data_IF_313340948693
#
_entry.id   IF_313340948693
#
_cell.length_a   1.000
_cell.length_b   1.000
_cell.length_c   1.000
_cell.angle_alpha   90.00
_cell.angle_beta   90.00
_cell.angle_gamma   90.00
#
_symmetry.space_group_name_H-M   'P 1'
#
loop_
_entity.id
_entity.type
_entity.pdbx_description
1 polymer ?
#
# COMPACT_ATOMS: atom_id res chain seq x y z
N UNK A 1 -15.17 -8.85 -33.80
CA UNK A 1 -14.31 -9.74 -33.90
C UNK A 1 -14.16 -10.70 -32.29
N UNK A 2 -14.65 -11.45 -31.57
CA UNK A 2 -14.56 -12.11 -30.86
C UNK A 2 -13.38 -12.79 -30.58
N UNK A 3 -12.37 -12.28 -30.00
CA UNK A 3 -11.37 -12.97 -29.13
C UNK A 3 -11.68 -14.27 -28.70
N UNK A 4 -10.76 -15.90 -28.57
CA UNK A 4 -11.10 -16.51 -28.07
C UNK A 4 -10.71 -16.63 -26.95
N UNK A 5 -11.39 -16.33 -25.86
CA UNK A 5 -10.77 -16.07 -24.06
C UNK A 5 -10.23 -17.37 -23.57
N UNK A 6 -10.77 -18.29 -24.52
CA UNK A 6 -10.14 -19.73 -24.05
C UNK A 6 -9.00 -20.14 -24.08
N UNK A 7 -8.20 -19.30 -24.88
CA UNK A 7 -6.42 -19.40 -25.03
C UNK A 7 -5.74 -18.59 -23.46
N UNK A 8 -6.76 -17.88 -23.03
CA UNK A 8 -6.13 -17.07 -21.34
C UNK A 8 -6.61 -17.58 -20.09
N UNK A 9 -5.38 -17.60 -19.62
CA UNK A 9 -5.94 -18.33 -17.51
C UNK A 9 -5.75 -16.85 -17.09
N UNK A 10 -6.57 -16.42 -16.43
CA UNK A 10 -7.36 -14.87 -15.24
C UNK A 10 -6.25 -15.76 -13.97
N UNK A 11 -5.35 -14.66 -13.58
CA UNK A 11 -4.56 -14.74 -12.48
C UNK A 11 -4.84 -13.68 -11.40
N UNK A 12 -5.80 -13.80 -10.37
CA UNK A 12 -6.17 -13.23 -9.51
C UNK A 12 -4.98 -12.84 -8.68
N UNK A 13 -4.41 -11.17 -8.51
CA UNK A 13 -3.90 -10.37 -7.74
C UNK A 13 -4.11 -9.32 -6.77
N UNK A 14 -3.40 -9.39 -5.40
CA UNK A 14 -3.53 -8.22 -4.98
C UNK A 14 -2.78 -7.33 -5.22
N UNK A 15 -2.81 -5.74 -5.51
CA UNK A 15 -1.97 -4.84 -5.70
C UNK A 15 -0.45 -4.62 -5.17
N UNK A 16 -0.71 -5.39 -3.94
CA UNK A 16 1.14 -5.12 -3.19
C UNK A 16 1.70 -6.40 -3.61
N UNK A 17 1.01 -7.46 -4.32
CA UNK A 17 1.69 -8.51 -5.52
C UNK A 17 2.39 -7.86 -6.57
N UNK A 18 1.52 -7.46 -7.69
CA UNK A 18 2.73 -6.09 -8.24
C UNK A 18 3.63 -5.46 -7.83
N UNK A 19 4.84 -5.78 -8.65
CA UNK A 19 6.15 -5.31 -8.28
C UNK A 19 6.41 -4.44 -9.21
N UNK A 20 5.92 -3.07 -9.38
CA UNK A 20 6.24 -2.30 -10.26
C UNK A 20 7.90 -1.67 -11.03
N UNK A 21 8.62 -2.75 -10.03
CA UNK A 21 9.67 -1.97 -10.46
C UNK A 21 10.45 -3.42 -11.11
N UNK A 22 10.10 -4.42 -10.81
CA UNK A 22 10.53 -5.91 -11.72
C UNK A 22 10.68 -5.52 -12.80
N UNK A 23 11.97 -5.84 -13.73
CA UNK A 23 11.71 -5.73 -15.09
C UNK A 23 10.64 -6.55 -15.87
N UNK A 24 9.73 -5.76 -16.99
CA UNK A 24 8.54 -6.45 -17.32
C UNK A 24 9.82 -7.09 -18.28
N UNK A 25 9.59 -8.16 -18.85
CA UNK A 25 10.07 -8.82 -20.35
C UNK A 25 8.93 -8.52 -20.88
N UNK A 26 9.11 -7.47 -21.81
CA UNK A 26 7.54 -7.22 -22.66
C UNK A 26 8.20 -8.29 -23.69
N UNK A 27 7.61 -9.27 -23.73
CA UNK A 27 7.01 -10.41 -24.72
C UNK A 27 6.65 -9.30 -25.56
N UNK A 28 7.64 -8.95 -27.10
CA UNK A 28 6.03 -8.90 -27.97
C UNK A 28 5.41 -9.42 -28.37
N UNK A 29 4.22 -8.49 -28.31
CA UNK A 29 2.88 -8.65 -28.88
C UNK A 29 3.13 -9.13 -30.23
N UNK A 30 3.80 -10.03 -31.15
CA UNK A 30 4.09 -9.89 -32.27
C UNK A 30 2.98 -10.35 -33.17
N UNK A 31 2.43 -9.61 -34.10
CA UNK A 31 1.68 -9.67 -35.31
C UNK A 31 0.44 -9.35 -35.25
N UNK A 32 0.12 -8.20 -34.39
CA UNK A 32 -1.79 -7.29 -34.31
C UNK A 32 -1.57 -5.85 -34.97
N UNK A 33 0.02 -5.22 -34.61
CA UNK A 33 0.21 -3.86 -35.02
C UNK A 33 0.31 -3.45 -36.07
N UNK A 34 0.19 -3.79 -37.17
CA UNK A 34 0.58 -3.68 -38.59
C UNK A 34 -0.70 -2.99 -39.19
N UNK A 35 -1.61 -2.38 -38.34
CA UNK A 35 -2.78 -1.35 -39.17
C UNK A 35 -3.08 -0.44 -38.24
N UNK A 36 -2.37 0.76 -37.38
CA UNK A 36 -2.70 1.89 -36.89
C UNK A 36 -1.54 2.65 -36.54
N UNK A 37 -1.82 3.13 -37.85
CA UNK A 37 -0.06 4.42 -38.01
C UNK A 37 -1.29 5.89 -37.63
N UNK A 38 -0.92 6.38 -36.08
CA UNK A 38 -1.46 7.50 -35.76
C UNK A 38 0.03 8.01 -35.19
N UNK A 39 0.15 9.62 -36.39
CA UNK A 39 1.02 10.42 -35.91
C UNK A 39 1.08 10.97 -34.55
N UNK A 40 2.36 11.59 -33.85
CA UNK A 40 1.78 12.24 -32.97
C UNK A 40 1.86 13.65 -33.09
N UNK A 41 1.27 14.44 -33.21
CA UNK A 41 1.07 15.89 -33.20
C UNK A 41 -0.11 16.34 -32.32
N UNK A 42 0.54 17.56 -31.73
CA UNK A 42 -0.28 19.01 -30.64
C UNK A 42 0.05 18.63 -28.70
N UNK A 43 0.10 19.68 -28.59
CA UNK A 43 0.86 20.00 -27.22
C UNK A 43 0.12 19.96 -26.06
N UNK A 44 0.55 19.65 -25.10
CA UNK A 44 0.02 19.84 -23.56
C UNK A 44 -0.80 20.88 -23.07
N UNK A 45 -1.94 20.43 -22.86
CA UNK A 45 -3.06 21.48 -22.41
C UNK A 45 -3.57 20.34 -20.98
N UNK A 46 -3.55 20.76 -19.66
CA UNK A 46 -3.82 19.93 -18.34
C UNK A 46 -5.05 19.73 -18.46
N UNK A 47 -6.56 18.23 -19.07
CA UNK A 47 -7.52 18.77 -18.59
C UNK A 47 -7.85 18.26 -17.16
N UNK A 48 -8.73 18.71 -16.30
CA UNK A 48 -8.95 18.63 -15.25
C UNK A 48 -10.50 17.42 -16.05
N UNK A 49 -9.95 16.45 -15.34
CA UNK A 49 -10.80 15.14 -15.63
C UNK A 49 -11.32 14.03 -14.33
N UNK A 50 -12.38 14.15 -14.30
CA UNK A 50 -13.28 13.61 -13.46
C UNK A 50 -13.45 12.39 -14.68
N UNK A 51 -13.21 11.11 -14.57
CA UNK A 51 -13.34 9.62 -15.10
C UNK A 51 -13.19 8.42 -14.04
N UNK A 52 -14.06 7.78 -13.83
CA UNK A 52 -15.16 7.24 -14.72
C UNK A 52 -16.61 6.77 -13.99
N UNK A 53 -17.67 7.22 -14.29
CA UNK A 53 -18.48 6.63 -14.18
C UNK A 53 -18.74 5.38 -14.88
N UNK A 54 -19.06 3.89 -15.32
CA UNK A 54 -19.23 2.69 -16.10
C UNK A 54 -19.56 3.09 -17.51
N UNK A 55 -20.21 3.92 -17.97
CA UNK A 55 -20.98 4.54 -18.86
C UNK A 55 -19.41 5.85 -19.58
N UNK A 56 -18.41 6.30 -19.23
CA UNK A 56 -17.63 6.80 -19.83
C UNK A 56 -16.76 6.57 -20.77
N UNK A 57 -16.65 6.22 -22.09
CA UNK A 57 -16.65 6.22 -23.41
C UNK A 57 -15.38 7.10 -23.66
N UNK A 58 -14.16 7.03 -23.79
CA UNK A 58 -13.41 7.33 -25.16
C UNK A 58 -12.02 8.37 -24.29
N UNK A 59 -11.77 7.78 -22.29
CA UNK A 59 -10.38 8.53 -22.57
C UNK A 59 -9.43 7.58 -22.58
N UNK A 60 -8.30 7.95 -23.63
CA UNK A 60 -7.51 7.00 -23.71
C UNK A 60 -6.16 7.36 -23.58
N UNK A 61 -5.06 7.42 -22.74
CA UNK A 61 -3.77 8.30 -22.79
C UNK A 61 -2.63 7.30 -22.00
N UNK A 62 -1.41 7.91 -21.95
CA UNK A 62 -0.41 7.63 -21.06
C UNK A 62 -0.12 8.78 -20.39
N UNK A 63 0.24 8.80 -18.23
CA UNK A 63 0.69 9.12 -17.86
C UNK A 63 2.50 9.07 -17.47
N UNK A 64 2.80 9.61 -17.00
CA UNK A 64 4.54 9.24 -16.58
C UNK A 64 4.36 9.19 -14.80
N UNK A 65 4.14 7.95 -14.07
CA UNK A 65 4.50 7.85 -12.62
C UNK A 65 5.27 8.83 -11.84
N UNK A 66 5.30 9.49 -10.94
CA UNK A 66 6.12 10.44 -10.02
C UNK A 66 7.50 9.71 -9.89
N UNK A 67 7.42 8.30 -9.99
CA UNK A 67 9.31 7.67 -9.86
C UNK A 67 9.42 7.48 -11.53
N UNK A 68 8.67 8.22 -12.60
CA UNK A 68 9.36 7.32 -13.57
C UNK A 68 8.39 6.17 -14.07
N UNK A 69 8.47 5.94 -15.67
CA UNK A 69 7.59 4.56 -16.18
C UNK A 69 6.09 5.35 -16.92
N UNK A 70 6.12 4.70 -18.29
CA UNK A 70 4.50 5.01 -18.55
C UNK A 70 3.42 4.39 -17.81
N UNK A 71 2.39 4.77 -17.28
CA UNK A 71 1.31 4.07 -17.05
C UNK A 71 0.13 4.48 -18.05
N UNK A 72 -0.25 3.59 -18.79
CA UNK A 72 -1.73 3.80 -20.05
C UNK A 72 -2.76 3.22 -19.38
N UNK A 73 -3.50 3.78 -20.00
CA UNK A 73 -5.19 3.88 -19.20
C UNK A 73 -6.32 3.68 -20.58
N UNK A 74 -7.05 3.43 -20.62
CA UNK A 74 -8.04 3.27 -21.30
C UNK A 74 -9.51 3.23 -21.02
N UNK A 75 -10.26 4.00 -20.57
CA UNK A 75 -11.35 4.08 -19.68
C UNK A 75 -11.30 3.90 -18.55
N UNK A 76 -11.72 2.46 -17.45
CA UNK A 76 -11.32 2.22 -16.17
C UNK A 76 -10.17 1.38 -16.00
N UNK A 77 -9.39 1.12 -17.35
CA UNK A 77 -8.60 0.04 -17.66
C UNK A 77 -7.03 0.70 -17.20
N UNK A 78 -6.47 0.29 -16.43
CA UNK A 78 -4.72 0.83 -16.15
C UNK A 78 -3.67 -0.44 -16.25
N UNK A 79 -2.47 -0.45 -16.86
CA UNK A 79 -1.70 -1.26 -17.22
C UNK A 79 -0.19 -0.46 -17.25
N UNK A 80 0.85 -1.43 -16.88
CA UNK A 80 2.11 -0.73 -17.47
C UNK A 80 2.58 -0.88 -19.18
N UNK A 81 1.78 -1.54 -20.01
CA UNK A 81 1.55 -1.97 -21.06
C UNK A 81 0.93 -1.19 -21.97
N UNK A 82 1.35 -1.17 -22.73
CA UNK A 82 0.04 -0.01 -24.33
C UNK A 82 -1.08 -0.84 -23.99
N UNK A 83 -2.02 -0.26 -23.79
CA UNK A 83 -3.56 -0.85 -23.33
C UNK A 83 -4.45 -0.87 -24.95
N UNK A 84 -4.62 -1.66 -25.27
CA UNK A 84 -4.97 -2.03 -26.22
C UNK A 84 -6.82 -2.63 -26.68
N UNK A 85 -7.83 -2.96 -27.82
CA UNK A 85 -8.68 -3.57 -27.86
C UNK A 85 -8.83 -5.15 -27.17
N UNK A 86 -7.66 -5.50 -26.99
CA UNK A 86 -8.05 -7.13 -26.25
C UNK A 86 -8.26 -6.76 -24.53
N UNK A 87 -7.42 -5.75 -23.81
CA UNK A 87 -7.66 -5.43 -22.28
C UNK A 87 -9.03 -4.82 -22.12
N UNK A 88 -9.99 -4.28 -23.31
CA UNK A 88 -11.02 -4.08 -23.31
C UNK A 88 -12.02 -5.32 -22.55
N UNK A 89 -11.81 -5.72 -23.83
CA UNK A 89 -12.36 -7.09 -24.02
C UNK A 89 -12.27 -7.82 -22.73
N UNK A 90 -10.58 -8.20 -22.68
CA UNK A 90 -10.68 -8.38 -20.86
C UNK A 90 -11.31 -7.69 -19.98
N UNK A 91 -10.95 -6.81 -19.75
CA UNK A 91 -11.63 -5.76 -18.52
C UNK A 91 -13.28 -5.94 -18.81
N UNK A 92 -13.92 -6.38 -19.71
CA UNK A 92 -15.48 -6.53 -19.45
C UNK A 92 -15.82 -7.74 -19.09
N UNK A 93 -15.12 -8.71 -19.60
CA UNK A 93 -14.97 -10.26 -19.19
C UNK A 93 -15.01 -10.55 -18.27
N UNK A 94 -14.09 -9.38 -16.98
CA UNK A 94 -13.86 -9.67 -16.03
C UNK A 94 -14.70 -8.99 -14.90
N UNK A 95 -15.22 -8.02 -15.28
CA UNK A 95 -16.27 -6.93 -14.75
C UNK A 95 -17.92 -7.75 -14.50
N UNK A 96 -18.32 -8.67 -15.27
CA UNK A 96 -19.60 -9.28 -15.84
C UNK A 96 -19.15 -10.48 -14.77
N UNK A 97 -18.12 -10.76 -14.19
CA UNK A 97 -18.21 -11.96 -13.27
C UNK A 97 -17.68 -11.25 -11.74
N UNK A 98 -17.77 -10.07 -11.60
CA UNK A 98 -17.61 -9.26 -10.52
C UNK A 98 -19.29 -9.00 -10.07
N UNK A 99 -19.12 -8.83 -8.45
CA UNK A 99 -20.46 -8.43 -7.58
C UNK A 99 -19.90 -7.48 -7.58
N UNK A 100 -20.30 -6.49 -7.96
CA UNK A 100 -20.19 -4.95 -7.88
C UNK A 100 -21.20 -4.15 -6.71
N UNK A 101 -20.61 -3.66 -6.04
CA UNK A 101 -21.32 -3.14 -4.81
C UNK A 101 -22.48 -2.25 -5.40
N UNK A 102 -22.50 -1.07 -6.32
CA UNK A 102 -23.37 -0.54 -6.91
C UNK A 102 -23.38 -0.12 -8.46
N UNK A 103 -24.45 -0.20 -8.79
CA UNK A 103 -24.51 -0.04 -10.78
C UNK A 103 -24.00 0.47 -11.31
N UNK A 104 -23.43 2.18 -10.30
CA UNK A 104 -22.77 3.48 -10.69
C UNK A 104 -21.20 3.04 -10.19
N UNK A 105 -20.76 2.25 -9.76
CA UNK A 105 -19.62 2.40 -8.85
C UNK A 105 -18.58 2.87 -9.47
N UNK A 106 -17.34 4.00 -9.35
CA UNK A 106 -16.28 4.21 -9.57
C UNK A 106 -15.33 2.78 -9.09
N UNK A 107 -14.96 2.37 -10.61
CA UNK A 107 -14.25 1.38 -10.61
C UNK A 107 -13.01 1.41 -11.36
N UNK A 108 -11.40 0.59 -11.49
CA UNK A 108 -10.18 0.79 -12.08
C UNK A 108 -10.09 -0.37 -11.80
N UNK A 109 -9.69 -1.28 -13.49
CA UNK A 109 -9.45 -2.27 -13.34
C UNK A 109 -7.38 -2.35 -13.96
N UNK A 110 -6.99 -2.97 -12.75
CA UNK A 110 -5.50 -3.01 -13.51
C UNK A 110 -5.57 -4.74 -14.16
N UNK A 111 -4.53 -4.78 -15.38
CA UNK A 111 -4.15 -6.05 -16.33
C UNK A 111 -3.61 -5.76 -16.84
N UNK A 112 -2.53 -7.37 -16.63
CA UNK A 112 -1.03 -7.30 -17.51
C UNK A 112 -1.30 -8.70 -18.14
N UNK A 113 -1.08 -8.64 -19.20
CA UNK A 113 -0.80 -9.56 -20.14
C UNK A 113 0.34 -10.47 -19.75
N UNK A 114 0.32 -11.48 -19.45
CA UNK A 114 2.06 -12.59 -19.57
C UNK A 114 2.13 -13.68 -20.50
N UNK A 115 1.90 -13.74 -22.01
CA UNK A 115 1.72 -14.47 -22.48
C UNK A 115 0.04 -14.96 -22.47
N UNK A 116 0.31 -16.63 -22.13
CA UNK A 116 -1.13 -16.87 -22.07
C UNK A 116 -2.00 -16.74 -20.78
N UNK A 117 -1.08 -15.68 -19.40
CA UNK A 117 -1.73 -15.88 -18.06
C UNK A 117 -2.02 -14.25 -18.66
N UNK A 118 -3.31 -13.83 -17.46
CA UNK A 118 -3.58 -12.45 -17.30
C UNK A 118 -3.43 -12.34 -15.68
N UNK A 119 -2.82 -11.15 -15.40
CA UNK A 119 -2.62 -11.00 -13.70
C UNK A 119 -3.76 -9.67 -14.31
N UNK A 120 -4.63 -9.56 -13.15
CA UNK A 120 -5.28 -8.98 -12.75
C UNK A 120 -6.44 -8.51 -11.43
N UNK A 121 -6.79 -7.44 -10.94
CA UNK A 121 -7.37 -7.60 -9.96
C UNK A 121 -8.47 -6.12 -10.38
N UNK A 122 -10.12 -5.71 -9.40
CA UNK A 122 -10.45 -4.66 -9.29
C UNK A 122 -10.58 -3.77 -8.89
N UNK A 123 -10.43 -2.68 -8.61
CA UNK A 123 -10.45 -1.56 -7.64
C UNK A 123 -12.05 -0.61 -7.74
N UNK A 124 -13.13 -1.33 -6.34
CA UNK A 124 -13.73 0.04 -6.30
C UNK A 124 -13.38 1.43 -5.39
N UNK A 125 -13.36 2.46 -6.08
CA UNK A 125 -13.11 3.38 -5.48
C UNK A 125 -13.98 4.02 -4.37
N UNK A 126 -15.18 4.03 -4.61
CA UNK A 126 -16.70 4.31 -3.60
C UNK A 126 -15.98 3.86 -2.19
N UNK A 127 -16.05 2.17 -2.09
CA UNK A 127 -16.13 1.44 -0.91
C UNK A 127 -14.32 0.89 -0.67
N UNK A 128 -13.33 2.01 -1.29
CA UNK A 128 -12.04 1.50 -1.22
C UNK A 128 -11.36 -0.12 -1.04
N UNK A 129 -12.44 -0.57 -2.30
CA UNK A 129 -11.73 -2.60 -2.01
C UNK A 129 -11.76 -2.69 -2.74
N UNK A 130 -11.02 -3.82 -2.86
CA UNK A 130 -9.83 -5.03 -4.09
C UNK A 130 -11.17 -5.91 -4.30
N UNK A 131 -11.92 -5.91 -5.47
CA UNK A 131 -12.61 -7.16 -5.47
C UNK A 131 -11.78 -8.15 -6.91
N UNK A 132 -12.35 -9.40 -7.19
CA UNK A 132 -11.60 -10.44 -7.90
C UNK A 132 -12.81 -11.10 -8.69
N UNK A 133 -13.10 -10.93 -9.88
CA UNK A 133 -14.00 -12.37 -10.58
C UNK A 133 -14.25 -13.20 -10.37
N UNK A 134 -15.42 -13.55 -10.53
CA UNK A 134 -16.23 -14.98 -9.74
C UNK A 134 -15.75 -15.64 -8.32
N UNK A 135 -15.27 -14.03 -7.81
CA UNK A 135 -14.76 -14.45 -6.06
C UNK A 135 -13.67 -15.27 -6.29
N UNK A 136 -12.73 -15.27 -6.79
CA UNK A 136 -11.27 -15.82 -6.93
C UNK A 136 -10.29 -15.09 -6.33
N UNK A 137 -10.85 -15.13 -4.67
CA UNK A 137 -9.74 -13.92 -3.98
C UNK A 137 -8.42 -14.79 -3.88
N UNK A 138 -7.60 -14.19 -3.74
CA UNK A 138 -6.26 -14.55 -3.71
C UNK A 138 -6.22 -15.12 -2.22
N UNK A 139 -4.98 -16.26 -1.87
CA UNK A 139 -5.22 -16.72 -0.94
C UNK A 139 -4.38 -16.71 0.43
N UNK A 140 -3.60 -15.12 0.02
CA UNK A 140 -3.23 -14.56 0.77
C UNK A 140 -4.31 -13.09 1.50
N UNK A 141 -5.19 -13.07 0.81
CA UNK A 141 -5.92 -12.23 0.88
C UNK A 141 -7.26 -12.86 1.46
N UNK A 142 -7.86 -14.01 2.03
CA UNK A 142 -8.83 -14.98 1.98
C UNK A 142 -9.11 -14.62 3.62
N UNK A 143 -9.87 -13.91 4.04
CA UNK A 143 -10.55 -13.03 5.58
C UNK A 143 -10.12 -12.12 5.65
N UNK A 144 -9.87 -11.31 4.49
CA UNK A 144 -8.88 -9.85 5.10
C UNK A 144 -10.16 -9.14 5.66
N UNK A 145 -9.52 -8.14 6.56
CA UNK A 145 -10.68 -6.87 7.37
C UNK A 145 -10.60 -5.95 6.38
N UNK A 146 -11.40 -5.27 7.01
CA UNK A 146 -11.60 -3.89 5.99
C UNK A 146 -10.48 -3.09 5.98
N UNK A 147 -9.38 -3.08 7.07
CA UNK A 147 -8.24 -2.35 6.71
C UNK A 147 -6.95 -2.41 5.81
N UNK A 148 -7.24 -4.48 5.54
CA UNK A 148 -6.48 -4.91 4.50
C UNK A 148 -7.15 -4.55 3.41
N UNK A 149 -8.08 -4.34 2.55
CA UNK A 149 -9.05 -4.04 1.84
C UNK A 149 -8.43 -2.50 1.28
N UNK A 150 -8.30 -1.36 2.39
CA UNK A 150 -7.88 -0.06 2.19
C UNK A 150 -6.85 -0.60 1.77
N UNK A 151 -5.32 -1.01 2.56
CA UNK A 151 -4.46 -1.20 2.49
C UNK A 151 -3.99 -0.88 1.13
N UNK A 152 -4.73 -2.27 0.22
CA UNK A 152 -4.13 -2.46 -0.98
C UNK A 152 -4.88 -1.47 -1.71
N UNK A 153 -6.23 -0.91 -1.63
CA UNK A 153 -6.39 0.25 -2.39
C UNK A 153 -5.51 1.16 -2.53
N UNK A 154 -5.14 1.59 -1.26
CA UNK A 154 -4.28 2.65 -1.35
C UNK A 154 -2.67 2.18 -2.13
N UNK A 155 -2.16 0.79 -1.89
CA UNK A 155 -1.26 0.57 -2.44
C UNK A 155 -1.48 0.81 -4.25
N UNK A 156 -2.67 0.19 -4.88
CA UNK A 156 -3.17 0.73 -6.12
C UNK A 156 -3.16 1.89 -6.66
N UNK A 157 -3.49 2.76 -5.87
CA UNK A 157 -3.32 4.47 -5.88
C UNK A 157 -2.04 4.80 -5.68
N UNK A 158 -0.94 4.27 -5.12
CA UNK A 158 0.23 4.62 -4.94
C UNK A 158 1.40 3.96 -6.92
N UNK A 159 0.33 2.65 -7.10
CA UNK A 159 1.24 2.17 -8.42
C UNK A 159 0.20 2.57 -9.50
N UNK A 160 -0.49 3.16 -9.29
CA UNK A 160 -1.30 3.71 -10.46
C UNK A 160 -2.28 5.05 -9.67
N UNK A 161 -1.03 6.72 -9.31
CA UNK A 161 -1.97 7.73 -9.37
C UNK A 161 -2.58 8.34 -10.36
N UNK A 162 -2.84 8.07 -11.31
CA UNK A 162 -3.32 8.45 -12.03
C UNK A 162 -3.94 7.05 -13.50
N UNK A 163 -5.09 7.45 -14.16
CA UNK A 163 -5.73 8.79 -14.32
C UNK A 163 -6.45 9.09 -13.14
N UNK A 164 -7.35 8.35 -12.49
CA UNK A 164 -7.75 8.31 -11.18
C UNK A 164 -6.69 8.89 -10.30
N UNK A 165 -7.05 10.29 -9.70
CA UNK A 165 -6.78 11.09 -8.76
C UNK A 165 -7.56 10.74 -7.49
N UNK A 166 -6.92 11.17 -6.52
CA UNK A 166 -7.44 11.13 -4.92
C UNK A 166 -8.70 12.22 -4.72
N UNK A 167 -9.11 12.20 -3.73
CA UNK A 167 -9.98 13.32 -3.57
C UNK A 167 -9.45 14.66 -2.94
N UNK A 168 -11.01 15.65 -2.59
CA UNK A 168 -10.39 16.41 -1.40
C UNK A 168 -10.65 15.74 -0.50
N UNK A 169 -11.88 14.97 -0.20
CA UNK A 169 -12.31 14.32 0.84
C UNK A 169 -10.75 13.04 1.42
N UNK A 170 -10.49 12.40 0.70
CA UNK A 170 -9.13 11.69 0.42
C UNK A 170 -8.41 12.48 1.76
N UNK A 171 -7.62 13.51 1.20
CA UNK A 171 -6.56 14.70 1.80
C UNK A 171 -7.05 15.03 2.84
N UNK A 172 -8.08 15.35 3.05
CA UNK A 172 -8.94 16.04 4.33
C UNK A 172 -8.85 15.16 5.44
N UNK A 173 -9.47 13.82 4.75
CA UNK A 173 -9.31 12.90 6.10
C UNK A 173 -7.97 12.13 6.34
N UNK A 174 -6.95 12.04 5.43
CA UNK A 174 -5.61 11.73 6.44
C UNK A 174 -5.26 12.48 6.93
N UNK A 175 -5.10 14.02 6.60
CA UNK A 175 -5.25 15.11 7.38
C UNK A 175 -5.40 14.81 9.64
N UNK A 176 -6.91 14.84 9.24
CA UNK A 176 -7.49 14.18 10.50
C UNK A 176 -6.73 13.33 10.93
N UNK A 177 -6.47 11.89 10.14
CA UNK A 177 -6.23 10.82 10.65
C UNK A 177 -5.11 10.78 11.47
N UNK A 178 -4.10 11.82 10.77
CA UNK A 178 -2.46 12.34 11.37
C UNK A 178 -2.83 13.12 12.52
N UNK A 179 -3.36 14.13 12.41
CA UNK A 179 -3.82 14.70 13.60
C UNK A 179 -4.42 14.15 15.26
N UNK A 180 -5.17 12.72 14.59
CA UNK A 180 -5.74 11.99 15.27
C UNK A 180 -4.33 10.97 16.12
N UNK A 181 -3.49 10.63 15.57
CA UNK A 181 -2.25 9.72 15.67
C UNK A 181 -1.07 10.41 16.62
N UNK A 182 -0.99 11.47 15.89
CA UNK A 182 -0.56 12.67 17.12
C UNK A 182 -0.67 12.60 18.67
N UNK A 183 -2.67 13.44 18.61
CA UNK A 183 -3.22 12.94 19.70
C UNK A 183 -2.41 12.06 20.76
N UNK A 184 -2.89 10.76 20.07
CA UNK A 184 -2.26 9.47 20.86
C UNK A 184 -1.13 8.88 21.12
N UNK A 185 -0.16 9.49 20.11
CA UNK A 185 1.38 9.68 20.41
C UNK A 185 1.39 10.33 21.78
N UNK A 186 0.71 11.80 22.19
CA UNK A 186 1.08 12.97 23.30
C UNK A 186 0.57 12.18 24.23
N UNK A 187 -0.28 11.31 23.91
CA UNK A 187 -1.58 11.13 25.30
C UNK A 187 -1.38 9.52 25.59
N UNK A 188 -0.54 8.73 24.83
CA UNK A 188 -0.68 7.22 25.33
C UNK A 188 1.06 6.63 24.90
N UNK A 189 1.70 6.98 25.88
CA UNK A 189 2.73 5.53 25.72
C UNK A 189 3.38 4.71 25.21
N UNK A 190 1.88 3.90 25.10
CA UNK A 190 1.51 2.60 24.18
C UNK A 190 1.15 2.64 22.94
N UNK A 191 1.00 3.74 22.04
CA UNK A 191 0.76 4.23 20.73
C UNK A 191 1.08 3.53 20.08
N UNK A 192 0.48 3.37 18.91
CA UNK A 192 0.09 2.23 17.60
C UNK A 192 0.53 3.38 16.58
N UNK A 193 0.87 4.36 16.74
CA UNK A 193 1.08 5.33 15.52
C UNK A 193 2.64 4.72 15.20
N UNK A 194 2.42 4.60 13.80
CA UNK A 194 3.68 4.28 12.69
C UNK A 194 5.08 5.64 13.05
N UNK A 195 4.58 6.76 13.65
CA UNK A 195 4.87 8.05 12.93
C UNK A 195 5.02 8.86 14.65
N UNK A 196 6.26 9.52 15.09
CA UNK A 196 6.41 10.34 16.03
C UNK A 196 5.28 12.04 15.56
N UNK A 197 5.42 12.35 16.51
CA UNK A 197 4.60 13.70 16.18
C UNK A 197 5.13 14.60 15.93
N UNK A 198 6.67 14.63 15.64
CA UNK A 198 7.24 15.62 14.96
C UNK A 198 7.35 15.31 13.12
N UNK A 199 7.53 13.99 13.17
CA UNK A 199 7.28 13.13 11.64
C UNK A 199 6.05 13.85 11.20
N UNK A 200 4.74 13.96 12.24
CA UNK A 200 3.20 14.29 11.59
C UNK A 200 3.38 15.15 11.45
N UNK A 201 4.06 16.21 12.19
CA UNK A 201 3.93 18.00 11.95
C UNK A 201 4.58 18.16 10.42
N UNK A 202 5.06 17.57 10.79
CA UNK A 202 6.48 17.86 8.99
C UNK A 202 5.27 17.40 8.16
N UNK A 203 4.75 16.10 8.13
CA UNK A 203 3.80 15.81 6.83
C UNK A 203 2.85 16.53 6.95
N UNK A 204 2.06 17.23 7.77
CA UNK A 204 0.85 18.26 7.96
C UNK A 204 0.85 19.20 6.99
N UNK A 205 2.27 19.80 7.27
CA UNK A 205 2.65 20.70 6.59
C UNK A 205 3.01 20.66 5.51
N UNK A 206 3.78 19.80 4.96
CA UNK A 206 3.90 19.24 3.09
C UNK A 206 2.61 19.08 3.01
N UNK A 207 1.62 18.67 3.29
CA UNK A 207 0.00 18.34 2.95
C UNK A 207 -0.19 19.93 2.79
N UNK A 208 -0.29 21.17 3.09
CA UNK A 208 -0.66 22.16 2.70
C UNK A 208 -0.62 22.75 1.22
N UNK A 209 0.58 22.07 0.61
CA UNK A 209 0.89 22.45 -0.46
C UNK A 209 -0.17 21.95 -1.60
N UNK A 210 -0.51 21.35 -1.31
CA UNK A 210 -1.41 20.31 -1.96
C UNK A 210 -3.20 20.90 -2.35
N UNK A 211 -3.77 21.16 -3.24
CA UNK A 211 -5.37 21.31 -3.60
C UNK A 211 -5.87 20.59 -3.70
N UNK A 212 -7.36 20.84 -3.90
CA UNK A 212 -9.12 20.25 -4.20
C UNK A 212 -9.19 19.83 -5.60
N UNK A 213 -7.68 20.03 -6.43
CA UNK A 213 -8.11 19.06 -7.72
C UNK A 213 -7.68 18.12 -7.99
N UNK A 214 -6.58 17.73 -6.87
CA UNK A 214 -5.96 16.69 -7.41
C UNK A 214 -4.63 16.22 -8.36
N UNK A 215 -3.35 16.32 -8.16
CA UNK A 215 -2.75 15.49 -9.71
C UNK A 215 -1.98 13.91 -9.22
N UNK A 216 -1.08 13.68 -10.25
CA UNK A 216 -0.29 12.60 -10.19
C UNK A 216 0.48 12.46 -8.85
N UNK A 217 0.99 13.78 -8.47
CA UNK A 217 2.13 13.60 -7.21
C UNK A 217 1.28 13.70 -5.77
N UNK A 218 0.25 14.28 -6.07
CA UNK A 218 -0.72 14.88 -4.94
C UNK A 218 -0.74 13.68 -4.31
N UNK A 219 -1.77 12.75 -5.33
CA UNK A 219 -2.27 11.24 -5.37
C UNK A 219 -1.33 9.84 -5.02
N UNK A 220 -0.12 10.50 -5.69
CA UNK A 220 1.04 9.06 -4.89
C UNK A 220 1.85 9.44 -3.72
N UNK A 221 1.82 11.16 -2.93
CA UNK A 221 1.99 11.51 -2.11
C UNK A 221 0.87 10.99 -0.80
N UNK A 222 -0.09 11.06 -0.64
CA UNK A 222 -1.39 11.14 -0.27
C UNK A 222 -1.71 9.03 -0.06
N UNK A 223 -1.83 8.78 -0.84
CA UNK A 223 -1.10 7.12 -1.17
C UNK A 223 -0.18 6.68 -0.14
N UNK A 224 0.99 7.15 -0.36
CA UNK A 224 2.48 6.63 0.44
C UNK A 224 1.80 6.92 2.23
N UNK A 225 1.18 7.95 2.31
CA UNK A 225 1.12 8.22 4.04
C UNK A 225 -0.20 7.52 4.33
N UNK A 226 -1.54 7.00 3.35
CA UNK A 226 -2.52 6.32 4.07
C UNK A 226 -1.69 4.96 3.97
N UNK A 227 -0.17 4.49 2.93
CA UNK A 227 -0.23 2.89 3.14
C UNK A 227 1.08 2.84 4.18
N UNK A 228 1.57 3.85 4.92
CA UNK A 228 1.83 3.94 6.14
C UNK A 228 1.11 3.46 7.58
N UNK A 229 0.05 4.27 7.46
CA UNK A 229 -1.03 4.40 8.27
C UNK A 229 -1.84 2.95 8.48
N UNK A 230 -1.81 2.73 7.19
CA UNK A 230 -3.19 1.22 6.93
C UNK A 230 -2.44 0.07 7.36
N UNK A 231 -0.88 0.13 6.85
CA UNK A 231 -0.39 -0.93 7.18
C UNK A 231 0.42 -1.32 9.13
N UNK A 232 0.44 0.09 9.44
CA UNK A 232 0.12 -0.20 10.84
C UNK A 232 -1.39 -0.65 12.00
N UNK A 233 -2.35 -0.64 10.90
CA UNK A 233 -3.76 -0.60 11.29
C UNK A 233 -3.89 -2.59 10.98
N UNK A 234 -3.64 -2.70 10.13
CA UNK A 234 -3.63 -4.41 9.46
C UNK A 234 -2.76 -4.94 10.19
N UNK A 235 -1.90 -5.15 10.90
CA UNK A 235 -0.64 -5.21 11.68
C UNK A 235 -1.45 -5.43 13.09
N UNK A 236 -1.75 -4.41 13.12
CA UNK A 236 -2.56 -4.21 14.61
C UNK A 236 -4.08 -4.39 14.57
N UNK A 237 -4.58 -5.26 13.72
CA UNK A 237 -5.58 -5.92 13.79
C UNK A 237 -6.80 -4.92 13.82
N UNK A 238 -6.55 -3.69 13.60
CA UNK A 238 -7.88 -2.75 13.77
C UNK A 238 -9.12 -2.94 13.30
N UNK A 239 -10.15 -2.69 13.90
CA UNK A 239 -11.67 -3.12 13.74
C UNK A 239 -12.26 -4.38 13.89
N UNK A 240 -11.28 -5.07 14.25
CA UNK A 240 -11.77 -6.22 15.17
C UNK A 240 -11.38 -6.65 16.56
N UNK A 241 -12.44 -7.55 16.72
CA UNK A 241 -12.03 -8.01 18.46
C UNK A 241 -10.92 -8.21 18.94
N UNK A 242 -9.88 -9.05 18.21
CA UNK A 242 -8.44 -8.59 18.61
C UNK A 242 -7.25 -7.74 18.16
N UNK A 243 -8.18 -6.60 18.14
CA UNK A 243 -7.01 -5.20 17.91
C UNK A 243 -6.32 -4.79 18.80
N UNK A 244 -5.12 -4.34 18.59
CA UNK A 244 -4.09 -3.94 19.09
C UNK A 244 -4.27 -2.83 19.49
N UNK A 245 -4.65 -2.25 20.92
CA UNK A 245 -4.52 -1.05 20.97
C UNK A 245 -3.00 -0.35 22.03
N UNK A 246 -2.71 -1.36 22.46
CA UNK A 246 -1.29 -1.04 23.27
C UNK A 246 -0.07 -1.55 22.67
N UNK A 247 0.96 -0.90 22.13
CA UNK A 247 2.01 -1.40 21.74
C UNK A 247 2.58 -2.54 22.32
N UNK A 248 2.31 -2.26 23.74
CA UNK A 248 3.26 -3.54 24.76
C UNK A 248 2.16 -4.47 25.29
N UNK A 249 1.03 -4.49 24.55
CA UNK A 249 0.64 -5.63 24.73
C UNK A 249 1.25 -6.86 23.38
N UNK A 250 1.76 -7.70 24.33
CA UNK A 250 2.61 -8.85 22.96
C UNK A 250 1.05 -9.29 22.03
N UNK A 251 0.42 -9.65 21.46
CA UNK A 251 -0.02 -10.31 20.46
C UNK A 251 0.24 -11.84 20.04
N UNK A 252 1.59 -11.77 20.55
CA UNK A 252 2.59 -13.11 20.70
C UNK A 252 2.82 -13.54 21.90
N UNK A 253 3.85 -14.74 21.94
CA UNK A 253 4.36 -15.14 23.35
C UNK A 253 5.72 -15.01 23.79
N UNK A 254 5.98 -13.06 23.14
CA UNK A 254 7.72 -12.49 23.38
C UNK A 254 7.31 -11.35 24.77
N UNK A 255 8.22 -11.13 25.29
CA UNK A 255 9.89 -11.50 24.80
C UNK A 255 9.90 -12.88 25.55
N UNK A 256 10.95 -14.32 24.82
CA UNK A 256 11.22 -15.43 24.99
C UNK A 256 11.78 -14.87 26.10
N UNK A 257 11.76 -16.08 27.19
CA UNK A 257 11.98 -16.46 28.30
C UNK A 257 13.26 -17.13 28.68
N UNK A 258 14.16 -16.43 29.19
CA UNK A 258 15.47 -17.23 29.44
C UNK A 258 15.29 -18.66 30.19
N UNK A 259 15.33 -19.94 29.52
CA UNK A 259 15.67 -20.69 30.30
C UNK A 259 17.05 -21.53 30.74
N UNK A 260 16.82 -22.65 31.37
CA UNK A 260 18.37 -23.52 31.58
C UNK A 260 19.14 -22.56 31.92
N UNK A 261 20.59 -23.01 31.69
CA UNK A 261 21.99 -22.22 31.65
C UNK A 261 21.82 -20.84 31.80
N UNK A 262 21.05 -20.53 31.06
CA UNK A 262 21.30 -18.94 30.84
C UNK A 262 20.35 -18.57 31.56
N UNK A 263 19.18 -18.87 32.08
CA UNK A 263 17.79 -18.47 33.29
C UNK A 263 19.37 -18.04 34.56
N UNK A 264 20.16 -18.98 34.33
CA UNK A 264 21.15 -18.95 35.86
C UNK A 264 22.27 -18.00 36.05
N UNK A 265 22.54 -17.65 34.40
CA UNK A 265 23.47 -16.44 34.07
C UNK A 265 22.76 -15.50 34.34
N UNK A 266 21.63 -15.43 33.55
CA UNK A 266 21.23 -14.03 33.68
C UNK A 266 20.81 -13.87 35.44
N UNK A 267 20.58 -14.78 35.98
CA UNK A 267 20.75 -14.48 37.78
C UNK A 267 21.83 -13.92 38.46
N UNK A 268 22.91 -14.47 37.93
CA UNK A 268 24.06 -14.05 38.37
C UNK A 268 24.77 -12.55 37.72
N UNK A 269 24.19 -12.41 36.36
CA UNK A 269 24.37 -11.12 36.25
C UNK A 269 23.33 -9.97 36.45
N UNK A 270 22.69 -10.21 37.56
CA UNK A 270 21.91 -9.39 38.81
C UNK A 270 20.13 -9.05 37.41
N UNK A 271 19.93 -10.17 36.61
CA UNK A 271 19.10 -10.13 35.57
C UNK A 271 19.00 -9.06 34.70
N UNK A 272 20.14 -8.68 34.68
CA UNK A 272 20.94 -7.26 33.56
C UNK A 272 20.20 -7.68 32.31
N UNK A 273 20.34 -8.94 31.69
CA UNK A 273 19.75 -9.83 30.45
C UNK A 273 18.57 -9.82 30.36
N UNK A 274 17.86 -9.91 31.38
CA UNK A 274 15.80 -9.78 31.39
C UNK A 274 15.65 -8.21 30.91
N UNK A 275 16.25 -6.86 31.62
CA UNK A 275 15.83 -5.83 31.69
C UNK A 275 16.44 -5.54 30.26
N UNK A 276 17.35 -5.96 29.42
CA UNK A 276 18.43 -5.40 28.32
C UNK A 276 17.01 -6.08 26.99
N UNK A 277 16.66 -7.56 27.10
CA UNK A 277 15.53 -8.43 26.36
C UNK A 277 14.41 -7.72 26.58
N UNK A 278 13.95 -7.49 27.55
CA UNK A 278 12.64 -6.84 28.07
C UNK A 278 12.37 -5.28 26.92
N UNK A 279 13.77 -4.13 27.15
CA UNK A 279 13.88 -2.50 26.02
C UNK A 279 14.02 -3.31 25.14
N UNK A 280 14.62 -4.25 24.41
CA UNK A 280 14.67 -4.85 23.24
C UNK A 280 13.34 -5.12 22.48
N UNK A 281 12.33 -5.78 22.92
CA UNK A 281 11.20 -6.61 23.10
C UNK A 281 10.18 -5.36 22.71
N UNK A 282 10.17 -4.52 23.61
CA UNK A 282 9.14 -3.41 23.55
C UNK A 282 9.92 -2.03 21.81
N UNK A 283 10.85 -1.96 21.44
CA UNK A 283 11.67 -1.35 20.63
C UNK A 283 11.16 -2.53 19.35
N UNK A 284 11.47 -3.24 19.25
CA UNK A 284 10.71 -4.66 18.28
C UNK A 284 9.38 -5.74 18.87
N UNK A 285 8.68 -4.25 19.40
CA UNK A 285 7.14 -5.51 19.64
C UNK A 285 6.73 -6.41 18.66
N UNK A 286 6.16 -7.74 18.42
CA UNK A 286 5.63 -8.32 18.08
C UNK A 286 5.89 -7.97 16.31
N UNK A 287 7.47 -8.23 16.13
CA UNK A 287 8.11 -8.03 14.83
C UNK A 287 8.26 -6.85 14.14
N UNK A 288 7.47 -5.75 14.71
CA UNK A 288 7.58 -4.15 14.38
C UNK A 288 8.56 -3.60 15.26
N UNK A 289 9.40 -2.94 14.41
CA UNK A 289 10.79 -2.52 14.82
C UNK A 289 9.68 -0.96 14.59
N UNK A 290 9.40 0.20 15.78
CA UNK A 290 9.41 1.02 15.60
C UNK A 290 10.97 1.89 15.39
N UNK A 291 10.39 2.93 14.33
CA UNK A 291 12.22 3.41 14.05
C UNK A 291 12.63 3.96 15.16
N UNK A 292 11.68 5.00 15.66
CA UNK A 292 12.25 5.99 17.10
C UNK A 292 12.37 5.39 17.86
N UNK A 293 11.91 4.25 18.28
CA UNK A 293 12.23 3.27 19.63
C UNK A 293 13.19 2.50 19.48
N UNK A 294 13.62 1.83 17.99
CA UNK A 294 14.61 1.11 17.51
C UNK A 294 15.82 2.31 17.74
N UNK A 295 16.20 3.86 17.42
CA UNK A 295 16.57 4.28 17.19
C UNK A 295 17.10 4.78 19.12
N UNK A 296 16.49 5.19 19.45
CA UNK A 296 16.15 5.22 21.40
C UNK A 296 17.09 4.26 21.82
N UNK A 297 16.04 3.00 21.54
CA UNK A 297 17.11 1.68 22.10
C UNK A 297 18.77 1.48 21.74
N UNK A 298 19.13 1.96 20.52
CA UNK A 298 19.86 1.42 20.07
C UNK A 298 21.12 2.76 20.52
N UNK A 299 20.59 3.78 20.40
CA UNK A 299 21.34 5.09 21.12
C UNK A 299 21.95 4.91 22.98
N UNK A 300 20.71 4.29 23.59
CA UNK A 300 21.19 4.00 24.91
C UNK A 300 22.04 2.79 24.93
N UNK A 301 21.57 2.00 24.38
CA UNK A 301 23.04 0.50 24.03
C UNK A 301 24.38 1.58 24.08
N UNK A 302 24.78 2.06 23.00
CA UNK A 302 25.53 2.57 22.47
C UNK A 302 26.09 3.27 23.67
N UNK A 303 25.58 4.07 24.63
CA UNK A 303 26.18 5.05 25.83
C UNK A 303 26.60 3.85 26.78
N UNK A 304 25.54 3.48 27.18
CA UNK A 304 25.79 2.17 28.33
C UNK A 304 27.20 1.43 28.12
N UNK A 305 27.45 0.84 26.40
CA UNK A 305 28.58 0.07 26.09
C UNK A 305 29.86 1.04 26.36
N UNK A 306 29.85 2.41 26.13
CA UNK A 306 30.84 3.46 26.03
C UNK A 306 31.38 3.26 27.27
N UNK A 307 30.51 3.61 28.63
CA UNK A 307 30.44 3.69 29.57
C UNK A 307 31.41 2.41 30.21
N UNK A 308 30.70 0.78 29.56
CA UNK A 308 31.67 0.10 29.85
C UNK A 308 33.29 -0.06 30.10
N UNK A 309 32.85 0.44 28.60
CA UNK A 309 34.61 0.02 27.90
C UNK A 309 35.56 1.27 29.08
N UNK A 310 34.97 2.29 28.70
CA UNK A 310 35.75 3.40 29.91
C UNK A 310 36.19 2.54 31.29
N UNK A 311 35.24 2.21 31.88
CA UNK A 311 35.22 1.53 33.10
C UNK A 311 36.47 0.56 33.39
N UNK A 312 36.52 -0.36 31.98
CA UNK A 312 37.84 -1.53 31.49
C UNK A 312 38.60 -1.25 31.47
N UNK A 313 38.83 0.23 30.51
CA UNK A 313 39.99 0.30 29.91
C UNK A 313 40.87 1.35 30.51
N UNK A 314 40.79 1.72 32.19
CA UNK A 314 41.34 2.15 33.13
C UNK A 314 41.90 1.18 33.80
#
# INVERSE_FOLDING_TARGET
MTLPLASYTLSAKTPAEFDRFAPVHSIKVDEFESALSIRPNHQFVPPTVAISTYNSAQAIGTVVHPEGGPISYRGCIVSTQIVTDVYVTIGDHILDQCDLSKENAEITIFVQIQGCQIDYYVVDHDSKAIIWAGGDVPKSFKGATRARHEHEYWIHMENFPGPRFSTPDDLRLLKHVLSSNAIDVLTSDGSTSPMSVQQIQTHLKSLEVFSSGGDIYQTYAVARLWNLILQSRVINKYGTTDARLDRFISITDNPPTFVGIYAFIAKLMFKRPHIHLGRCSRAWADRIAYTEEWRKFKATNEQEWKQVVKLVGD
#
